data_IF_797930592862
#
_entry.id   IF_797930592862
#
_cell.length_a   1.000
_cell.length_b   1.000
_cell.length_c   1.000
_cell.angle_alpha   90.00
_cell.angle_beta   90.00
_cell.angle_gamma   90.00
#
_symmetry.space_group_name_H-M   'P 1'
#
loop_
_entity.id
_entity.type
_entity.pdbx_description
1 polymer ?
#
# COMPACT_ATOMS: atom_id res chain seq x y z
N UNK A 1 35.10 -8.94 48.49
CA UNK A 1 35.66 -9.61 46.94
C UNK A 1 34.75 -9.70 46.15
N UNK A 2 35.07 -10.60 44.89
CA UNK A 2 34.09 -11.02 44.23
C UNK A 2 35.22 -12.07 44.14
N UNK A 3 34.65 -13.92 44.58
CA UNK A 3 35.61 -14.94 44.58
C UNK A 3 36.18 -15.47 43.23
N UNK A 4 37.45 -15.83 42.34
CA UNK A 4 37.38 -16.84 41.63
C UNK A 4 37.09 -17.80 41.23
N UNK A 5 36.32 -18.02 42.39
CA UNK A 5 35.52 -19.58 42.19
C UNK A 5 34.13 -19.35 41.65
N UNK A 6 33.81 -17.93 42.00
CA UNK A 6 32.64 -17.72 40.89
C UNK A 6 32.66 -17.07 39.68
N UNK A 7 33.70 -16.52 39.00
CA UNK A 7 34.04 -16.35 37.81
C UNK A 7 34.01 -18.05 37.13
N UNK A 8 34.51 -18.70 37.62
CA UNK A 8 34.88 -19.94 37.28
C UNK A 8 33.75 -21.30 37.40
N UNK A 9 32.75 -21.12 38.09
CA UNK A 9 31.48 -21.29 37.97
C UNK A 9 30.69 -20.90 36.59
N UNK A 10 30.94 -19.54 36.57
CA UNK A 10 30.21 -18.09 35.48
C UNK A 10 31.06 -18.99 34.11
N UNK A 11 32.16 -19.15 33.91
CA UNK A 11 32.72 -20.09 32.28
C UNK A 11 32.27 -21.26 32.78
N UNK A 12 32.10 -22.14 33.22
CA UNK A 12 31.06 -23.56 33.08
C UNK A 12 29.96 -23.23 32.60
N UNK A 13 29.05 -22.74 33.53
CA UNK A 13 27.90 -22.63 32.92
C UNK A 13 27.17 -21.28 31.57
N UNK A 14 28.64 -20.94 31.13
CA UNK A 14 28.77 -20.20 29.61
C UNK A 14 29.33 -21.55 28.91
N UNK A 15 30.08 -22.16 28.97
CA UNK A 15 30.54 -23.10 28.09
C UNK A 15 29.81 -24.40 27.41
N UNK A 16 28.61 -24.26 28.70
CA UNK A 16 27.30 -25.54 28.42
C UNK A 16 26.37 -24.75 27.51
N UNK A 17 26.50 -23.32 27.47
CA UNK A 17 25.11 -22.88 26.45
C UNK A 17 25.24 -21.61 25.81
N UNK A 18 26.26 -20.98 25.79
CA UNK A 18 26.77 -19.89 25.09
C UNK A 18 26.35 -18.25 25.55
N UNK A 19 24.77 -18.43 26.17
CA UNK A 19 23.95 -17.05 26.94
C UNK A 19 24.39 -17.09 27.74
N UNK A 20 25.06 -15.41 27.92
CA UNK A 20 25.81 -15.04 29.11
C UNK A 20 24.81 -14.60 30.20
N UNK A 21 23.30 -14.57 29.38
CA UNK A 21 22.62 -14.07 30.64
C UNK A 21 21.66 -15.34 31.23
N UNK A 22 21.74 -16.41 30.60
CA UNK A 22 20.99 -17.56 30.78
C UNK A 22 22.12 -18.11 32.29
N UNK A 23 23.58 -17.67 32.13
CA UNK A 23 24.87 -18.17 32.88
C UNK A 23 24.88 -17.03 34.19
N UNK A 24 24.63 -16.28 33.51
CA UNK A 24 24.33 -15.35 34.73
C UNK A 24 23.11 -15.18 36.29
N UNK A 25 22.04 -15.68 35.32
CA UNK A 25 21.08 -15.60 35.77
C UNK A 25 20.83 -16.63 36.97
N UNK A 26 21.25 -18.18 36.54
CA UNK A 26 22.03 -19.40 37.39
C UNK A 26 23.13 -18.98 38.84
N UNK A 27 24.06 -17.59 38.75
CA UNK A 27 24.91 -17.30 39.65
C UNK A 27 23.95 -15.99 40.74
N UNK A 28 23.39 -15.77 39.74
CA UNK A 28 22.86 -14.32 40.35
C UNK A 28 23.51 -13.05 40.65
N UNK A 29 24.19 -13.41 39.29
CA UNK A 29 25.45 -12.44 38.76
C UNK A 29 24.54 -11.13 37.80
N UNK A 30 24.75 -10.06 38.19
CA UNK A 30 23.97 -8.85 37.12
C UNK A 30 24.86 -9.22 35.86
N UNK A 31 24.43 -8.92 34.29
CA UNK A 31 24.76 -8.68 33.66
C UNK A 31 25.98 -7.75 33.36
N UNK A 32 25.69 -6.81 33.86
CA UNK A 32 26.91 -5.52 34.00
C UNK A 32 28.44 -5.96 34.73
N UNK A 33 28.36 -6.39 35.52
CA UNK A 33 29.41 -7.69 36.59
C UNK A 33 29.91 -8.23 35.41
N UNK A 34 29.66 -9.22 35.28
CA UNK A 34 30.34 -10.03 33.61
C UNK A 34 31.17 -9.12 33.19
N UNK A 35 30.11 -8.00 31.84
CA UNK A 35 31.28 -7.45 31.11
C UNK A 35 31.84 -6.54 31.56
N UNK A 36 32.08 -5.98 33.04
CA UNK A 36 33.19 -5.53 33.80
C UNK A 36 34.33 -6.04 33.86
N UNK A 37 33.86 -7.44 33.84
CA UNK A 37 35.22 -8.21 34.23
C UNK A 37 35.86 -8.81 33.07
N UNK A 38 35.14 -8.57 32.03
CA UNK A 38 35.41 -8.97 30.54
C UNK A 38 36.14 -7.87 29.94
N UNK A 39 36.05 -6.35 30.63
CA UNK A 39 36.95 -5.46 30.38
C UNK A 39 37.97 -5.19 31.29
N UNK A 40 38.20 -5.51 32.04
CA UNK A 40 39.03 -5.17 33.02
C UNK A 40 39.88 -6.42 33.24
N UNK A 41 39.51 -7.72 32.95
CA UNK A 41 40.67 -8.79 33.16
C UNK A 41 40.70 -9.65 31.99
N UNK A 42 41.79 -9.12 31.29
CA UNK A 42 42.58 -10.07 29.96
C UNK A 42 42.29 -11.14 29.87
N UNK A 43 42.60 -11.92 30.85
CA UNK A 43 42.86 -13.05 31.08
C UNK A 43 40.80 -14.13 31.04
N UNK A 44 40.35 -13.59 32.05
CA UNK A 44 39.07 -13.77 31.86
C UNK A 44 38.03 -13.47 30.51
N UNK A 45 39.03 -12.32 29.78
CA UNK A 45 38.07 -12.33 28.55
C UNK A 45 38.41 -12.99 27.93
N UNK A 46 39.27 -13.56 27.40
CA UNK A 46 39.81 -14.59 26.42
C UNK A 46 39.25 -15.84 26.87
N UNK A 47 39.25 -16.15 28.07
CA UNK A 47 38.40 -17.76 28.33
C UNK A 47 36.77 -17.50 27.84
N UNK A 48 36.31 -16.39 28.78
CA UNK A 48 35.01 -16.18 28.16
C UNK A 48 34.32 -15.98 26.95
N UNK A 49 34.81 -15.49 26.05
CA UNK A 49 35.29 -15.92 24.55
C UNK A 49 35.20 -17.06 23.80
N UNK A 50 36.14 -17.68 24.53
CA UNK A 50 36.33 -19.22 23.96
C UNK A 50 35.16 -20.13 24.44
N UNK A 51 34.54 -19.87 25.78
CA UNK A 51 33.27 -20.57 26.59
C UNK A 51 32.38 -20.01 26.02
N UNK A 52 32.32 -18.76 25.12
CA UNK A 52 31.01 -18.70 24.31
C UNK A 52 31.01 -19.20 22.78
N UNK A 53 32.53 -19.21 22.42
CA UNK A 53 32.00 -20.13 21.08
C UNK A 53 31.75 -21.42 21.15
N UNK A 54 32.53 -22.01 22.73
CA UNK A 54 32.13 -23.52 22.49
C UNK A 54 30.35 -24.03 22.67
N UNK A 55 29.75 -23.24 23.99
CA UNK A 55 28.45 -23.63 24.08
C UNK A 55 27.36 -22.64 22.89
N UNK A 56 27.90 -22.90 22.13
CA UNK A 56 27.26 -21.78 20.83
C UNK A 56 27.25 -23.43 20.03
N UNK A 57 28.28 -23.79 19.81
CA UNK A 57 28.59 -25.10 19.25
C UNK A 57 27.90 -26.17 19.91
N UNK A 58 28.02 -26.22 21.45
CA UNK A 58 26.80 -27.18 21.93
C UNK A 58 25.13 -27.11 21.91
N UNK A 59 25.13 -25.50 21.99
CA UNK A 59 23.54 -25.53 21.23
C UNK A 59 22.76 -25.70 20.26
N UNK A 60 23.95 -25.99 18.98
CA UNK A 60 23.98 -26.51 17.90
C UNK A 60 23.57 -27.92 17.94
N UNK A 61 24.51 -28.02 18.43
CA UNK A 61 24.08 -29.84 18.84
C UNK A 61 22.87 -30.27 19.45
N UNK A 62 22.82 -29.48 20.43
CA UNK A 62 21.55 -29.65 20.79
C UNK A 62 19.85 -29.43 19.70
N UNK A 63 19.87 -28.41 19.30
CA UNK A 63 19.18 -27.74 18.28
C UNK A 63 18.76 -28.99 16.75
N UNK A 64 20.36 -29.79 16.84
CA UNK A 64 20.55 -31.12 15.59
C UNK A 64 19.60 -32.09 16.27
N UNK A 65 19.68 -32.23 17.70
CA UNK A 65 19.10 -33.48 18.49
C UNK A 65 17.55 -33.04 18.38
N UNK A 66 17.34 -31.87 18.69
CA UNK A 66 15.92 -31.60 18.70
C UNK A 66 15.49 -31.57 17.12
N UNK A 67 15.83 -31.25 16.39
CA UNK A 67 15.80 -31.50 15.04
C UNK A 67 15.32 -33.12 14.27
N UNK A 68 16.01 -34.12 14.77
CA UNK A 68 15.80 -35.37 14.91
C UNK A 68 14.40 -36.11 15.51
N UNK A 69 14.32 -35.51 16.45
CA UNK A 69 13.20 -35.59 17.40
C UNK A 69 11.83 -35.27 16.68
N UNK A 70 12.10 -33.96 15.83
CA UNK A 70 10.88 -33.70 15.10
C UNK A 70 10.66 -34.76 14.04
N UNK A 71 11.93 -34.98 13.70
CA UNK A 71 11.81 -35.99 12.27
C UNK A 71 10.94 -37.50 12.83
N UNK A 72 11.49 -37.82 13.74
CA UNK A 72 10.95 -38.88 14.62
C UNK A 72 9.53 -39.04 14.99
N UNK A 73 9.04 -37.72 14.79
CA UNK A 73 7.77 -36.99 15.22
C UNK A 73 6.61 -37.40 14.31
N UNK A 74 7.16 -37.46 12.84
CA UNK A 74 6.90 -37.04 11.53
C UNK A 74 6.38 -35.79 11.42
N UNK A 75 6.69 -34.82 11.84
CA UNK A 75 6.48 -33.43 11.83
C UNK A 75 7.32 -32.81 10.61
N UNK A 76 6.37 -32.69 9.77
CA UNK A 76 6.83 -32.73 8.13
C UNK A 76 7.63 -31.91 7.23
N UNK A 77 7.72 -30.46 8.58
CA UNK A 77 8.41 -29.20 8.31
C UNK A 77 10.05 -29.96 8.78
N UNK A 78 10.11 -30.97 9.46
CA UNK A 78 11.50 -31.06 10.21
C UNK A 78 12.05 -31.79 8.63
N UNK A 79 11.43 -32.76 8.48
CA UNK A 79 11.54 -33.83 7.18
C UNK A 79 12.06 -32.91 5.98
N UNK A 80 11.51 -32.12 5.82
CA UNK A 80 11.72 -31.49 4.23
C UNK A 80 12.88 -30.36 5.34
N UNK A 81 13.27 -29.95 6.10
CA UNK A 81 14.22 -29.52 6.21
C UNK A 81 15.54 -30.28 5.89
N UNK A 82 15.61 -31.19 6.78
CA UNK A 82 16.47 -32.51 6.74
C UNK A 82 16.62 -32.94 5.33
N UNK A 83 15.86 -33.35 4.43
CA UNK A 83 15.84 -33.89 3.12
C UNK A 83 16.97 -32.51 2.24
N UNK A 84 16.07 -31.27 2.14
CA UNK A 84 16.62 -29.79 1.68
C UNK A 84 18.05 -29.86 1.70
N UNK A 85 18.50 -30.26 3.16
CA UNK A 85 19.85 -29.80 3.52
C UNK A 85 21.02 -31.31 3.06
N UNK A 86 20.45 -32.77 3.64
CA UNK A 86 21.59 -34.01 3.35
C UNK A 86 21.42 -34.53 1.81
N UNK A 87 20.47 -34.40 1.25
CA UNK A 87 19.84 -35.06 0.18
C UNK A 87 20.11 -34.16 -0.93
N UNK A 88 20.90 -34.12 -2.03
CA UNK A 88 20.88 -32.72 -3.03
C UNK A 88 19.90 -33.03 -3.95
N UNK A 89 18.66 -34.56 -4.26
CA UNK A 89 17.66 -34.35 -5.49
C UNK A 89 16.67 -33.21 -4.45
N UNK A 90 16.65 -32.96 -3.13
CA UNK A 90 15.07 -32.10 -2.78
C UNK A 90 16.01 -30.77 -2.01
N UNK A 91 17.16 -30.85 -2.72
CA UNK A 91 17.82 -29.31 -2.14
C UNK A 91 17.20 -28.39 -3.48
N UNK A 92 16.38 -27.50 -2.48
CA UNK A 92 15.75 -26.73 -3.71
C UNK A 92 16.87 -25.36 -4.38
N UNK A 93 17.07 -25.54 -5.81
CA UNK A 93 17.91 -24.64 -6.70
C UNK A 93 17.23 -23.43 -6.57
N UNK A 94 17.54 -22.41 -5.73
CA UNK A 94 17.48 -20.98 -5.79
C UNK A 94 17.97 -20.50 -6.86
N UNK A 95 17.74 -20.66 -8.04
CA UNK A 95 17.98 -19.86 -9.48
C UNK A 95 17.28 -18.55 -8.81
N UNK A 96 18.37 -17.53 -8.35
CA UNK A 96 18.14 -16.33 -7.80
C UNK A 96 18.28 -15.21 -9.35
N UNK A 97 17.53 -15.25 -9.94
CA UNK A 97 16.69 -14.70 -11.03
C UNK A 97 16.51 -12.75 -10.45
N UNK A 98 17.36 -12.57 -9.53
CA UNK A 98 17.20 -11.23 -9.11
C UNK A 98 17.11 -10.21 -10.16
N UNK A 99 16.33 -9.35 -10.72
CA UNK A 99 16.56 -7.99 -11.63
C UNK A 99 16.40 -7.00 -10.46
N UNK A 100 17.57 -6.59 -10.69
CA UNK A 100 18.21 -5.66 -10.10
C UNK A 100 17.93 -4.34 -10.36
N UNK A 101 16.21 -4.16 -10.31
CA UNK A 101 15.86 -2.92 -10.78
C UNK A 101 16.27 -1.58 -10.22
N UNK A 102 17.62 -1.31 -11.10
CA UNK A 102 18.07 0.61 -10.86
C UNK A 102 16.72 1.80 -10.59
N UNK A 103 15.97 1.39 -9.34
CA UNK A 103 14.92 2.57 -9.37
C UNK A 103 16.02 3.92 -9.19
N UNK A 104 15.99 4.47 -10.36
CA UNK A 104 16.62 5.69 -11.09
C UNK A 104 15.47 6.40 -10.51
N UNK A 105 15.27 7.29 -9.25
CA UNK A 105 14.64 8.10 -8.88
C UNK A 105 13.94 9.25 -9.89
N UNK A 106 12.96 8.73 -10.09
CA UNK A 106 11.79 9.81 -10.64
C UNK A 106 11.89 11.32 -10.02
N UNK A 107 12.46 12.52 -10.83
CA UNK A 107 12.84 13.35 -9.91
C UNK A 107 11.60 14.34 -9.56
N UNK A 108 11.15 13.76 -8.48
CA UNK A 108 10.07 15.00 -7.70
C UNK A 108 9.87 16.13 -8.26
N UNK A 109 8.82 16.37 -8.82
CA UNK A 109 8.66 17.54 -9.20
C UNK A 109 8.20 18.38 -8.52
N UNK A 110 9.29 19.80 -8.32
CA UNK A 110 9.92 20.71 -6.98
C UNK A 110 8.29 21.81 -7.16
N UNK A 111 7.42 21.50 -7.06
CA UNK A 111 6.14 21.95 -6.89
C UNK A 111 6.16 22.83 -5.89
N UNK A 112 6.31 24.32 -6.17
CA UNK A 112 6.30 25.51 -4.53
C UNK A 112 5.03 25.15 -4.07
N UNK A 113 5.30 24.85 -2.39
CA UNK A 113 4.10 24.11 -1.58
C UNK A 113 3.44 26.06 -1.50
N UNK A 114 2.40 26.42 -2.45
CA UNK A 114 1.28 27.29 -1.80
C UNK A 114 1.34 27.23 -0.74
N UNK A 115 0.96 28.50 -0.19
CA UNK A 115 0.40 28.64 1.39
C UNK A 115 -0.82 28.65 1.02
N UNK A 116 -2.04 29.15 1.83
CA UNK A 116 -3.38 29.33 1.35
C UNK A 116 -3.42 30.78 1.26
N UNK A 117 -3.52 31.74 1.16
CA UNK A 117 -2.89 33.29 0.80
C UNK A 117 -2.55 32.66 -0.63
N UNK A 118 -1.50 32.23 -1.00
CA UNK A 118 -0.78 32.11 -2.27
C UNK A 118 -1.84 31.90 -3.61
N UNK A 119 -2.96 30.95 -2.65
CA UNK A 119 -4.56 29.99 -3.62
C UNK A 119 -5.33 30.95 -3.85
N UNK A 120 -6.08 32.11 -2.37
CA UNK A 120 -6.85 32.95 -2.39
C UNK A 120 -6.20 34.16 -3.45
N UNK A 121 -4.66 34.73 -3.21
CA UNK A 121 -3.73 35.63 -4.87
C UNK A 121 -4.24 35.47 -6.15
N UNK A 122 -3.78 33.83 -6.10
CA UNK A 122 -4.22 33.41 -7.73
C UNK A 122 -6.02 33.38 -7.83
N UNK A 123 -6.80 33.01 -7.09
CA UNK A 123 -8.11 33.48 -7.33
C UNK A 123 -9.13 34.88 -7.39
N UNK A 124 -8.00 35.76 -6.90
CA UNK A 124 -8.26 36.96 -7.16
C UNK A 124 -7.32 37.68 -8.43
N UNK A 125 -6.14 37.63 -8.51
CA UNK A 125 -5.66 37.99 -9.97
C UNK A 125 -6.69 37.50 -11.06
N UNK A 126 -7.19 35.95 -11.07
CA UNK A 126 -7.94 35.15 -11.97
C UNK A 126 -9.08 35.96 -11.92
N UNK A 127 -9.79 36.41 -11.28
CA UNK A 127 -10.70 37.45 -11.78
C UNK A 127 -10.88 38.95 -11.97
N UNK A 128 -9.60 39.20 -11.57
CA UNK A 128 -9.45 40.59 -12.42
C UNK A 128 -8.42 40.58 -13.69
N UNK A 129 -7.67 40.09 -13.69
CA UNK A 129 -7.26 39.39 -15.34
C UNK A 129 -9.00 39.13 -15.95
N UNK A 130 -9.73 38.27 -15.76
CA UNK A 130 -11.23 38.61 -16.25
C UNK A 130 -11.85 39.53 -16.38
N UNK A 131 -11.93 40.37 -15.41
CA UNK A 131 -12.90 41.69 -15.88
C UNK A 131 -12.16 42.89 -16.88
N UNK A 132 -10.88 42.58 -17.19
CA UNK A 132 -9.83 43.21 -17.72
C UNK A 132 -9.83 42.94 -19.03
N UNK A 133 -10.12 41.76 -19.59
CA UNK A 133 -10.50 40.90 -20.68
C UNK A 133 -11.81 41.23 -21.52
N UNK A 134 -12.80 41.51 -20.42
CA UNK A 134 -14.11 41.58 -20.66
C UNK A 134 -14.53 42.55 -20.80
N UNK A 135 -13.72 43.99 -20.04
CA UNK A 135 -13.85 45.61 -20.43
C UNK A 135 -12.93 45.45 -22.01
N UNK A 136 -12.20 45.27 -22.41
CA UNK A 136 -10.83 45.26 -23.14
C UNK A 136 -12.06 44.24 -24.86
N UNK A 137 -12.93 43.68 -24.40
CA UNK A 137 -13.81 42.79 -25.80
C UNK A 137 -14.79 43.50 -26.13
N UNK A 138 -15.20 44.44 -25.07
CA UNK A 138 -16.56 45.08 -25.21
C UNK A 138 -15.48 46.92 -25.35
N UNK A 139 -15.21 47.18 -25.36
CA UNK A 139 -14.27 48.81 -25.73
C UNK A 139 -13.57 48.50 -27.35
N UNK A 140 -12.97 47.44 -27.48
CA UNK A 140 -12.29 46.77 -28.78
C UNK A 140 -13.09 46.51 -29.76
N UNK A 141 -14.40 45.79 -29.90
CA UNK A 141 -14.99 45.77 -30.65
C UNK A 141 -16.22 45.85 -31.51
N UNK A 142 -16.57 47.35 -30.55
CA UNK A 142 -17.68 48.12 -31.36
C UNK A 142 -18.92 47.39 -30.68
N UNK A 143 -19.41 46.43 -30.32
CA UNK A 143 -20.35 45.64 -29.48
C UNK A 143 -21.18 46.55 -28.51
N UNK A 144 -22.20 46.89 -28.86
CA UNK A 144 -23.41 47.48 -27.69
C UNK A 144 -23.86 45.75 -27.13
N UNK A 145 -23.60 46.86 -25.88
CA UNK A 145 -23.84 45.96 -24.37
C UNK A 145 -25.52 46.18 -24.46
N UNK A 146 -26.02 45.17 -24.03
CA UNK A 146 -27.82 45.45 -23.57
C UNK A 146 -28.00 45.91 -22.24
N UNK A 147 -28.77 46.30 -21.95
CA UNK A 147 -29.69 47.25 -20.75
C UNK A 147 -29.69 45.73 -19.55
N UNK A 148 -29.59 45.82 -18.38
CA UNK A 148 -30.15 44.79 -17.48
C UNK A 148 -31.87 44.61 -17.60
N UNK A 149 -32.06 43.96 -17.30
CA UNK A 149 -33.27 43.35 -17.33
C UNK A 149 -33.94 44.13 -16.50
N UNK A 150 -33.99 45.30 -15.71
CA UNK A 150 -34.80 46.19 -14.78
C UNK A 150 -34.46 47.64 -15.68
N UNK A 151 -34.07 47.79 -16.80
CA UNK A 151 -34.02 48.56 -17.82
C UNK A 151 -32.36 49.80 -17.45
N UNK A 152 -32.12 49.34 -16.71
CA UNK A 152 -30.84 50.02 -16.47
C UNK A 152 -29.64 49.81 -16.99
N UNK A 153 -28.60 50.33 -17.57
CA UNK A 153 -27.43 50.07 -18.23
C UNK A 153 -26.56 49.49 -16.81
N UNK A 154 -25.22 47.91 -17.69
CA UNK A 154 -25.06 47.88 -17.16
C UNK A 154 -23.51 48.14 -16.72
N UNK A 155 -22.80 48.46 -15.75
CA UNK A 155 -21.86 49.05 -15.48
C UNK A 155 -20.69 48.58 -15.73
N UNK A 156 -19.43 48.77 -15.94
CA UNK A 156 -17.99 48.57 -15.80
C UNK A 156 -17.38 46.94 -15.02
N UNK A 157 -18.25 47.15 -13.98
CA UNK A 157 -17.85 46.43 -12.85
C UNK A 157 -18.62 45.47 -12.89
N UNK A 158 -19.35 45.20 -13.39
CA UNK A 158 -20.93 44.13 -13.29
C UNK A 158 -20.73 43.38 -14.02
N UNK A 159 -19.81 43.57 -15.34
CA UNK A 159 -19.23 42.67 -16.68
C UNK A 159 -19.69 41.17 -16.66
N UNK A 160 -18.55 41.05 -15.53
CA UNK A 160 -18.46 39.73 -14.82
C UNK A 160 -19.75 39.13 -13.86
N UNK A 161 -20.48 39.34 -14.12
CA UNK A 161 -21.80 39.27 -13.14
C UNK A 161 -23.01 38.56 -14.40
N UNK A 162 -23.19 39.45 -15.74
CA UNK A 162 -23.98 39.46 -16.40
C UNK A 162 -23.04 38.91 -17.98
N UNK A 163 -22.01 38.87 -18.03
CA UNK A 163 -21.51 37.63 -19.26
C UNK A 163 -22.23 37.00 -20.22
N UNK A 164 -22.58 35.99 -19.12
CA UNK A 164 -23.76 35.09 -19.64
C UNK A 164 -24.80 35.34 -20.46
N UNK A 165 -25.44 36.95 -19.90
CA UNK A 165 -26.68 37.47 -20.20
C UNK A 165 -26.81 38.10 -21.45
N UNK A 166 -25.49 38.65 -21.56
CA UNK A 166 -24.33 39.32 -23.03
C UNK A 166 -24.32 38.47 -23.87
N UNK A 167 -23.81 37.22 -23.26
CA UNK A 167 -23.64 36.13 -24.65
C UNK A 167 -24.32 35.48 -25.26
N UNK A 168 -25.35 35.40 -24.72
CA UNK A 168 -26.75 34.63 -24.73
C UNK A 168 -27.79 35.56 -25.68
N UNK A 169 -28.06 37.30 -25.06
CA UNK A 169 -28.46 38.16 -26.34
C UNK A 169 -27.35 38.58 -27.43
N UNK A 170 -26.64 38.28 -27.64
CA UNK A 170 -25.78 38.77 -28.61
C UNK A 170 -26.23 37.20 -29.74
N UNK A 171 -26.28 36.15 -28.94
CA UNK A 171 -26.49 34.57 -29.76
C UNK A 171 -27.95 35.37 -30.29
N UNK A 172 -29.22 35.87 -29.55
CA UNK A 172 -30.41 36.00 -30.06
C UNK A 172 -30.53 36.20 -31.13
N UNK A 173 -29.63 37.76 -31.01
CA UNK A 173 -29.12 38.75 -32.24
C UNK A 173 -28.81 38.09 -33.54
N UNK A 174 -28.33 37.07 -33.22
CA UNK A 174 -27.21 36.51 -34.42
C UNK A 174 -28.63 35.38 -35.40
N UNK A 175 -29.73 34.87 -34.59
CA UNK A 175 -30.75 33.63 -34.84
C UNK A 175 -31.38 34.49 -35.65
N UNK A 176 -31.80 35.52 -35.14
CA UNK A 176 -33.08 36.15 -35.49
C UNK A 176 -32.65 37.45 -37.36
N UNK A 177 -30.72 36.33 -37.08
CA UNK A 177 -30.63 37.56 -38.44
C UNK A 177 -30.16 36.09 -39.57
N UNK A 178 -30.53 34.59 -39.45
CA UNK A 178 -30.46 33.79 -40.46
C UNK A 178 -32.02 32.73 -40.74
N UNK A 179 -32.81 33.59 -40.05
CA UNK A 179 -34.49 32.56 -40.04
C UNK A 179 -35.23 32.65 -41.48
N UNK A 180 -34.37 34.00 -42.68
CA UNK A 180 -34.96 34.45 -43.87
C UNK A 180 -34.94 33.55 -45.01
N UNK A 181 -34.13 32.29 -44.79
CA UNK A 181 -33.85 31.30 -46.22
C UNK A 181 -33.81 30.15 -45.89
N UNK A 182 -34.73 29.69 -45.27
CA UNK A 182 -34.89 27.66 -45.54
C UNK A 182 -36.91 27.19 -45.09
N UNK A 183 -37.29 27.25 -45.82
CA UNK A 183 -38.50 27.35 -46.65
C UNK A 183 -38.75 26.37 -47.66
N UNK A 184 -38.72 24.73 -47.50
CA UNK A 184 -39.94 23.89 -48.76
C UNK A 184 -39.62 22.39 -48.33
N UNK A 185 -41.14 22.14 -47.34
CA UNK A 185 -41.12 20.61 -47.33
C UNK A 185 -40.40 19.26 -47.40
N UNK A 186 -40.94 17.71 -47.17
CA UNK A 186 -42.25 17.61 -46.80
C UNK A 186 -42.49 16.34 -45.84
N UNK A 187 -43.61 16.11 -45.34
CA UNK A 187 -44.56 15.18 -44.82
C UNK A 187 -44.70 14.41 -45.17
N UNK A 188 -45.13 13.08 -45.22
CA UNK A 188 -45.95 12.10 -44.09
C UNK A 188 -45.26 11.42 -43.23
N UNK A 189 -45.37 9.78 -42.64
CA UNK A 189 -46.74 9.55 -42.11
C UNK A 189 -46.42 9.00 -41.13
N UNK A 190 -47.52 8.35 -40.53
CA UNK A 190 -47.36 7.09 -38.79
C UNK A 190 -47.38 6.04 -38.86
N UNK A 191 -47.41 5.16 -37.87
CA UNK A 191 -46.85 3.56 -37.44
C UNK A 191 -48.28 3.16 -37.15
N UNK A 192 -47.93 1.40 -36.94
CA UNK A 192 -49.04 0.89 -36.17
C UNK A 192 -48.63 0.41 -35.05
N UNK A 193 -49.17 -0.86 -33.95
CA UNK A 193 -48.69 -1.55 -32.62
C UNK A 193 -48.98 -2.86 -32.68
N UNK A 194 -48.02 -3.54 -32.02
CA UNK A 194 -48.58 -4.95 -31.03
C UNK A 194 -47.77 -5.29 -29.70
N UNK A 195 -48.28 -5.50 -28.96
CA UNK A 195 -47.73 -5.80 -27.81
C UNK A 195 -48.41 -7.93 -27.39
N UNK A 196 -47.45 -8.16 -27.01
CA UNK A 196 -48.09 -9.33 -26.02
C UNK A 196 -46.76 -10.10 -26.07
N UNK A 197 -45.88 -10.34 -24.38
CA UNK A 197 -46.27 -10.92 -23.70
C UNK A 197 -46.03 -12.49 -23.03
N UNK A 198 -45.62 -12.34 -21.96
CA UNK A 198 -45.77 -13.67 -20.92
C UNK A 198 -44.67 -14.74 -20.96
N UNK A 199 -44.65 -15.15 -19.37
CA UNK A 199 -44.27 -16.17 -19.03
C UNK A 199 -42.71 -16.68 -19.23
N UNK A 200 -41.93 -16.80 -18.18
CA UNK A 200 -41.14 -17.56 -17.22
C UNK A 200 -41.91 -18.39 -16.15
N UNK A 201 -42.14 -19.06 -15.32
CA UNK A 201 -40.80 -19.85 -15.38
C UNK A 201 -40.90 -21.55 -15.57
N UNK A 202 -39.59 -22.36 -14.61
CA UNK A 202 -39.56 -23.48 -13.90
C UNK A 202 -38.68 -23.55 -13.68
N UNK A 203 -38.92 -24.38 -12.11
CA UNK A 203 -37.19 -25.18 -11.28
C UNK A 203 -36.73 -26.75 -12.03
N UNK A 204 -36.12 -26.62 -11.62
CA UNK A 204 -35.62 -28.08 -11.76
C UNK A 204 -34.30 -28.64 -10.35
N UNK A 205 -34.63 -28.55 -9.05
CA UNK A 205 -33.91 -29.07 -8.46
C UNK A 205 -33.68 -30.64 -8.10
N UNK A 206 -32.41 -31.20 -8.10
CA UNK A 206 -32.66 -32.65 -8.01
C UNK A 206 -31.11 -32.92 -7.35
N UNK A 207 -31.50 -33.47 -5.88
CA UNK A 207 -30.75 -34.07 -4.81
C UNK A 207 -30.24 -35.40 -5.14
N UNK A 208 -29.18 -35.80 -4.79
CA UNK A 208 -29.01 -37.52 -4.12
C UNK A 208 -28.06 -37.17 -3.18
N UNK A 209 -28.26 -37.80 -2.33
CA UNK A 209 -27.01 -38.41 -1.13
C UNK A 209 -27.20 -40.00 -0.97
N UNK A 210 -26.17 -40.34 -0.36
CA UNK A 210 -26.04 -41.89 -0.05
C UNK A 210 -24.79 -41.78 0.50
N UNK A 211 -25.42 -42.54 1.66
CA UNK A 211 -24.06 -42.54 3.37
C UNK A 211 -24.42 -44.08 3.61
N UNK A 212 -23.05 -44.23 4.92
CA UNK A 212 -22.87 -45.97 5.39
C UNK A 212 -21.74 -46.75 4.55
N UNK A 213 -21.08 -47.83 4.84
CA UNK A 213 -20.99 -48.20 6.55
C UNK A 213 -19.33 -47.84 6.45
N UNK A 214 -18.77 -47.91 8.03
CA UNK A 214 -19.02 -49.12 8.90
C UNK A 214 -17.98 -50.25 9.27
N UNK A 215 -17.14 -50.00 10.63
CA UNK A 215 -16.61 -51.27 11.37
C UNK A 215 -15.36 -51.93 10.84
N UNK A 216 -14.12 -51.86 11.80
CA UNK A 216 -13.65 -53.00 12.63
C UNK A 216 -12.95 -53.55 11.18
N UNK A 217 -11.46 -54.68 11.89
CA UNK A 217 -10.79 -54.39 13.29
C UNK A 217 -9.74 -55.36 13.05
N UNK A 218 -8.91 -55.53 14.38
CA UNK A 218 -7.81 -56.57 14.72
C UNK A 218 -6.30 -56.16 14.10
N UNK A 219 -5.85 -56.41 15.18
CA UNK A 219 -4.09 -57.17 15.84
C UNK A 219 -3.52 -57.83 14.33
N UNK A 220 -2.15 -57.94 14.48
CA UNK A 220 -1.10 -58.25 14.62
C UNK A 220 0.35 -57.47 15.00
#
# INVERSE_FOLDING_TARGET
MIDDTTKQKLLKELEKSGNVWSSCLKLNIHRSTYYRWKKTDKKFGRTANTMERHGRENMCDIAKHALMLNVKDKKMDAIKYVLGHYDPLFKRNQTSNVVIVHKKESPMLNMPIKTLEDLFDDDAERAHQKSLELQKKFTGSGKIIPNKPDGNPIEFHELIKYEAYIEDWQRCQKQNKSTDTADSMSETDKPTIAHQENQMPSDNLNSNSASQDTRQDNNT
#
